data_IF_560162903188
#
_entry.id   IF_560162903188
#
_cell.length_a   1.000
_cell.length_b   1.000
_cell.length_c   1.000
_cell.angle_alpha   90.00
_cell.angle_beta   90.00
_cell.angle_gamma   90.00
#
_symmetry.space_group_name_H-M   'P 1'
#
loop_
_entity.id
_entity.type
_entity.pdbx_description
1 polymer ?
#
# COMPACT_ATOMS: atom_id res chain seq x y z
N UNK A 1 -17.26 -75.96 6.85
CA UNK A 1 -17.70 -74.58 7.34
C UNK A 1 -17.50 -73.53 6.90
N UNK A 2 -18.57 -72.52 6.11
CA UNK A 2 -17.42 -71.38 5.65
C UNK A 2 -17.17 -69.86 7.06
N UNK A 3 -16.36 -69.41 7.07
CA UNK A 3 -16.15 -67.98 7.47
C UNK A 3 -15.60 -67.36 6.60
N UNK A 4 -16.52 -66.41 5.87
CA UNK A 4 -16.59 -65.67 5.03
C UNK A 4 -15.65 -64.43 5.76
N UNK A 5 -14.67 -63.54 4.83
CA UNK A 5 -14.46 -62.12 4.87
C UNK A 5 -15.03 -61.20 5.56
N UNK A 6 -13.44 -60.86 6.26
CA UNK A 6 -14.10 -59.17 6.42
C UNK A 6 -12.30 -58.57 6.25
N UNK A 7 -12.55 -57.73 5.47
CA UNK A 7 -11.65 -56.77 5.07
C UNK A 7 -12.28 -55.60 5.82
N UNK A 8 -11.37 -54.74 6.23
CA UNK A 8 -11.68 -53.23 6.07
C UNK A 8 -10.99 -52.77 5.19
N UNK A 9 -11.31 -52.43 4.26
CA UNK A 9 -11.08 -51.22 3.28
C UNK A 9 -10.74 -50.31 4.00
N UNK A 10 -9.88 -49.62 4.34
CA UNK A 10 -9.21 -48.55 4.78
C UNK A 10 -9.58 -47.35 3.90
N UNK A 11 -10.19 -47.19 3.59
CA UNK A 11 -10.53 -45.52 2.75
C UNK A 11 -9.89 -44.47 2.71
N UNK A 12 -8.76 -44.44 2.39
CA UNK A 12 -8.19 -43.46 2.20
C UNK A 12 -8.81 -42.11 1.76
N UNK A 13 -9.85 -41.42 2.46
CA UNK A 13 -10.78 -40.41 2.14
C UNK A 13 -9.44 -39.35 1.80
N UNK A 14 -9.05 -39.21 0.86
CA UNK A 14 -8.56 -37.84 0.12
C UNK A 14 -9.18 -36.93 -0.12
N UNK A 15 -10.10 -36.16 1.20
CA UNK A 15 -10.46 -34.98 0.73
C UNK A 15 -9.85 -33.83 0.23
N UNK A 16 -9.98 -33.81 -1.22
CA UNK A 16 -9.91 -32.57 -1.95
C UNK A 16 -10.35 -31.37 -1.47
N UNK A 17 -10.00 -31.04 -0.40
CA UNK A 17 -10.58 -29.26 0.07
C UNK A 17 -9.61 -28.71 -1.47
N UNK A 18 -10.48 -28.63 -1.99
CA UNK A 18 -10.89 -27.61 -3.31
C UNK A 18 -10.45 -25.92 -2.70
N UNK A 19 -10.03 -24.89 -3.03
CA UNK A 19 -9.67 -24.07 -2.67
C UNK A 19 -11.41 -23.50 -2.43
N UNK A 20 -12.15 -23.67 -1.25
CA UNK A 20 -13.04 -22.70 -1.34
C UNK A 20 -12.70 -21.18 -1.30
N UNK A 21 -12.57 -20.53 -2.35
CA UNK A 21 -12.46 -19.19 -2.65
C UNK A 21 -14.46 -19.22 -1.59
N UNK A 22 -13.88 -18.68 -0.49
CA UNK A 22 -14.58 -17.51 0.38
C UNK A 22 -14.53 -16.35 -0.11
N UNK A 23 -15.54 -16.50 -1.06
CA UNK A 23 -16.44 -14.69 -1.44
C UNK A 23 -16.34 -14.35 -0.21
N UNK A 24 -15.40 -13.41 -0.02
CA UNK A 24 -15.02 -12.99 1.04
C UNK A 24 -16.32 -11.96 1.11
N UNK A 25 -17.68 -12.08 1.67
CA UNK A 25 -18.76 -11.11 1.89
C UNK A 25 -18.06 -10.00 2.51
N UNK A 26 -17.93 -8.64 1.40
CA UNK A 26 -17.55 -7.52 2.21
C UNK A 26 -17.92 -7.10 3.81
N UNK A 27 -17.24 -7.34 4.48
CA UNK A 27 -17.52 -7.05 6.12
C UNK A 27 -18.44 -5.72 5.70
N UNK A 28 -19.50 -5.57 6.59
CA UNK A 28 -20.32 -4.49 6.38
C UNK A 28 -19.34 -3.07 6.88
N UNK A 29 -19.35 -2.11 6.40
CA UNK A 29 -18.75 -0.89 6.88
C UNK A 29 -19.19 -0.46 8.26
N UNK A 30 -20.55 -0.45 7.99
CA UNK A 30 -21.80 0.56 9.11
C UNK A 30 -21.92 -0.18 9.96
N UNK A 31 -21.68 0.09 11.37
CA UNK A 31 -22.55 -0.99 12.14
C UNK A 31 -23.88 -0.66 11.91
N UNK A 32 -24.66 -1.77 12.92
CA UNK A 32 -26.09 -1.81 12.52
C UNK A 32 -26.36 -0.98 13.77
N UNK A 33 -25.81 -0.45 14.60
CA UNK A 33 -26.31 0.40 16.19
C UNK A 33 -24.95 1.27 16.27
N UNK A 34 -24.90 2.42 17.03
CA UNK A 34 -23.82 3.44 17.73
C UNK A 34 -24.67 4.47 18.55
N UNK A 35 -24.67 4.57 19.45
CA UNK A 35 -24.32 6.24 19.84
C UNK A 35 -26.16 6.58 20.47
N UNK A 36 -27.09 5.14 20.21
CA UNK A 36 -28.12 5.43 20.35
C UNK A 36 -28.94 5.28 19.11
N UNK A 37 -28.45 5.67 17.84
CA UNK A 37 -28.45 5.30 16.49
C UNK A 37 -28.92 4.21 16.30
N UNK A 38 -29.75 3.79 15.05
CA UNK A 38 -30.29 2.33 15.12
C UNK A 38 -30.24 2.08 13.37
N UNK A 39 -30.09 1.30 12.93
CA UNK A 39 -30.43 1.58 11.04
C UNK A 39 -31.53 1.17 10.85
N UNK A 40 -32.14 1.81 9.83
CA UNK A 40 -33.39 1.75 9.42
C UNK A 40 -33.75 1.18 8.19
N UNK A 41 -33.87 0.52 8.26
CA UNK A 41 -34.50 -0.37 6.46
C UNK A 41 -33.18 -0.78 6.26
N UNK A 42 -33.00 -1.53 5.09
CA UNK A 42 -32.10 -1.99 4.22
C UNK A 42 -30.78 -0.93 3.90
N UNK A 43 -29.66 -1.71 4.52
CA UNK A 43 -28.31 -0.70 3.41
C UNK A 43 -28.17 -0.76 2.05
N UNK A 44 -27.42 0.14 1.24
CA UNK A 44 -26.91 -0.42 0.01
C UNK A 44 -25.48 -0.18 -0.07
N UNK A 45 -24.45 -1.70 -0.70
CA UNK A 45 -23.33 -1.59 -0.65
C UNK A 45 -23.23 -1.70 -1.86
N UNK A 46 -21.69 -1.72 -2.33
CA UNK A 46 -21.27 -1.94 -3.92
C UNK A 46 -19.78 -1.51 -3.66
N UNK A 47 -19.15 -2.23 -4.56
CA UNK A 47 -17.95 -2.24 -4.70
C UNK A 47 -16.96 -1.21 -6.16
N UNK A 48 -18.62 -0.82 -6.58
CA UNK A 48 -18.60 0.38 -7.86
C UNK A 48 -18.19 1.40 -7.22
N UNK A 49 -17.28 2.25 -7.35
CA UNK A 49 -17.01 3.58 -7.22
C UNK A 49 -18.39 4.47 -8.17
N UNK A 50 -18.49 4.24 -8.90
CA UNK A 50 -20.00 5.37 -9.51
C UNK A 50 -20.90 4.68 -8.86
N UNK A 51 -21.12 3.99 -7.81
CA UNK A 51 -22.34 4.12 -7.03
C UNK A 51 -22.53 4.41 -5.68
N UNK A 52 -21.04 5.07 -5.85
CA UNK A 52 -20.61 6.13 -4.04
C UNK A 52 -20.95 7.29 -5.02
N UNK A 53 -20.23 7.63 -5.65
CA UNK A 53 -20.03 9.01 -6.35
C UNK A 53 -20.10 8.57 -7.90
N UNK A 54 -20.96 8.91 -8.39
CA UNK A 54 -21.00 8.35 -10.29
C UNK A 54 -20.61 9.68 -10.80
N UNK A 55 -19.92 11.17 -10.60
CA UNK A 55 -19.43 12.61 -11.07
C UNK A 55 -17.96 12.28 -10.43
N UNK A 56 -17.26 11.53 -9.59
CA UNK A 56 -16.16 11.40 -9.14
C UNK A 56 -15.50 9.98 -8.76
N UNK A 57 -16.27 9.03 -9.70
CA UNK A 57 -16.10 7.52 -9.85
C UNK A 57 -14.48 7.50 -10.02
N UNK A 58 -13.71 8.30 -10.90
CA UNK A 58 -12.47 7.81 -11.57
C UNK A 58 -11.59 8.84 -10.46
N UNK A 59 -11.93 9.56 -9.79
CA UNK A 59 -11.44 9.35 -8.69
C UNK A 59 -11.49 9.49 -7.08
N UNK A 60 -12.25 8.62 -7.02
CA UNK A 60 -12.49 7.74 -5.94
C UNK A 60 -11.82 6.34 -6.65
N UNK A 61 -11.48 5.77 -7.73
CA UNK A 61 -10.67 5.01 -8.23
C UNK A 61 -9.31 5.12 -7.96
N UNK A 62 -8.55 6.42 -8.29
CA UNK A 62 -7.68 6.56 -8.18
C UNK A 62 -6.70 6.92 -6.68
N UNK A 63 -8.03 6.97 -5.43
CA UNK A 63 -7.73 7.18 -4.30
C UNK A 63 -7.64 5.46 -3.80
N UNK A 64 -8.16 4.52 -4.58
CA UNK A 64 -8.02 3.19 -4.43
C UNK A 64 -9.20 2.77 -3.68
N UNK A 65 -10.08 3.20 -3.71
CA UNK A 65 -11.57 3.14 -3.51
C UNK A 65 -12.24 1.47 -3.34
N UNK A 66 -12.42 0.76 -2.44
CA UNK A 66 -12.44 -1.00 -2.30
C UNK A 66 -14.19 -0.97 -1.75
N UNK A 67 -14.87 -0.11 -1.40
CA UNK A 67 -15.91 -0.77 -0.92
C UNK A 67 -16.77 0.52 -0.52
N UNK A 68 -18.36 0.74 -0.72
CA UNK A 68 -18.93 1.67 -0.48
C UNK A 68 -20.62 0.93 0.22
N UNK A 69 -20.58 1.88 1.73
CA UNK A 69 -22.19 1.37 2.09
C UNK A 69 -22.68 2.30 2.39
N UNK A 70 -23.86 2.64 2.43
CA UNK A 70 -24.98 3.75 2.60
C UNK A 70 -25.91 3.22 3.62
N UNK A 71 -26.66 3.80 4.39
CA UNK A 71 -27.92 3.71 5.41
C UNK A 71 -28.17 4.54 5.89
N UNK A 72 -29.43 4.15 6.31
CA UNK A 72 -30.20 5.70 7.57
C UNK A 72 -30.34 4.79 8.17
N UNK A 73 -30.34 6.07 9.40
CA UNK A 73 -30.37 5.49 11.33
C UNK A 73 -31.61 6.45 11.72
N UNK A 74 -32.07 5.79 12.08
CA UNK A 74 -33.25 6.49 13.31
C UNK A 74 -33.02 6.12 14.64
N UNK A 75 -33.02 7.37 15.75
CA UNK A 75 -32.99 7.21 17.13
C UNK A 75 -34.38 7.50 17.90
N UNK A 76 -34.63 6.74 19.05
CA UNK A 76 -36.13 7.02 19.40
C UNK A 76 -36.88 8.03 19.67
N UNK A 77 -35.79 9.27 19.75
CA UNK A 77 -36.65 10.68 19.70
C UNK A 77 -37.38 10.96 18.43
N UNK A 78 -37.12 10.02 17.36
CA UNK A 78 -37.53 10.39 15.57
C UNK A 78 -36.54 10.38 15.08
N UNK A 79 -35.54 11.13 15.22
CA UNK A 79 -34.29 11.93 14.53
C UNK A 79 -33.74 10.99 13.16
N UNK A 80 -33.28 11.83 12.30
CA UNK A 80 -32.94 10.87 11.32
C UNK A 80 -31.24 11.56 11.20
N UNK A 81 -30.61 10.19 10.62
CA UNK A 81 -29.01 10.41 10.24
C UNK A 81 -29.11 9.35 9.00
N UNK A 82 -28.63 10.40 7.80
CA UNK A 82 -28.35 9.38 6.75
C UNK A 82 -26.48 9.27 6.59
N UNK A 83 -25.82 8.52 6.67
CA UNK A 83 -24.75 8.17 6.35
C UNK A 83 -24.07 7.21 5.01
N UNK A 84 -23.22 7.80 4.84
CA UNK A 84 -22.43 7.17 3.44
C UNK A 84 -20.99 7.00 3.97
N UNK A 85 -20.50 5.37 3.37
CA UNK A 85 -18.94 5.25 4.10
C UNK A 85 -18.58 4.60 3.14
N UNK A 86 -17.16 4.72 2.41
CA UNK A 86 -16.34 4.56 1.63
C UNK A 86 -15.31 4.29 2.43
N UNK A 87 -14.64 2.73 1.85
CA UNK A 87 -13.62 1.84 1.95
C UNK A 87 -12.27 2.10 1.52
N UNK A 88 -11.15 2.79 1.19
CA UNK A 88 -9.71 2.77 0.16
C UNK A 88 -8.88 1.45 0.77
N UNK A 89 -8.07 1.51 -0.20
CA UNK A 89 -6.67 0.48 0.06
C UNK A 89 -6.11 0.66 1.23
N UNK A 90 -5.99 1.86 1.79
CA UNK A 90 -5.13 2.53 2.83
C UNK A 90 -5.28 3.67 3.09
N UNK A 91 -4.58 4.37 4.18
CA UNK A 91 -5.34 5.29 5.14
C UNK A 91 -4.72 6.53 4.19
N UNK A 92 -3.47 6.46 3.27
CA UNK A 92 -3.68 7.83 1.98
C UNK A 92 -5.10 7.84 1.25
N UNK A 93 -5.56 6.89 0.80
CA UNK A 93 -6.00 7.24 0.19
C UNK A 93 -7.48 7.66 0.28
N UNK A 94 -7.54 6.79 1.74
CA UNK A 94 -9.10 7.77 2.57
C UNK A 94 -8.89 9.40 3.18
N UNK A 95 -7.41 9.34 2.97
CA UNK A 95 -7.07 11.10 3.61
C UNK A 95 -7.51 11.75 2.02
N UNK A 96 -6.97 11.17 1.03
CA UNK A 96 -7.06 12.39 -0.70
C UNK A 96 -8.36 11.83 -0.34
N UNK A 97 -9.30 11.19 -0.53
CA UNK A 97 -10.58 11.77 -0.45
C UNK A 97 -11.25 12.65 0.58
N UNK A 98 -10.62 12.52 1.66
CA UNK A 98 -11.43 13.07 2.62
C UNK A 98 -11.06 14.73 2.42
N UNK A 99 -9.91 15.28 2.09
CA UNK A 99 -9.28 16.34 1.56
C UNK A 99 -10.39 16.80 0.07
N UNK A 100 -10.49 15.69 -0.82
CA UNK A 100 -10.87 16.47 -1.96
C UNK A 100 -12.63 16.56 -1.51
N UNK A 101 -12.62 16.03 -0.97
CA UNK A 101 -14.68 16.24 -0.10
C UNK A 101 -15.02 17.40 0.44
N UNK A 102 -13.44 17.94 1.00
CA UNK A 102 -13.72 18.72 1.98
C UNK A 102 -13.90 20.29 1.86
N UNK A 103 -14.71 21.35 2.00
CA UNK A 103 -14.15 22.43 1.10
C UNK A 103 -14.22 23.27 2.05
N UNK A 104 -13.81 24.79 1.69
CA UNK A 104 -13.18 25.75 2.56
C UNK A 104 -13.88 26.27 3.25
N UNK A 105 -15.46 26.53 3.61
CA UNK A 105 -15.61 26.79 4.04
C UNK A 105 -16.65 25.53 5.56
N UNK A 106 -16.14 24.73 5.29
CA UNK A 106 -16.05 23.83 6.55
C UNK A 106 -14.80 23.89 7.85
N UNK A 107 -15.73 24.01 9.19
CA UNK A 107 -15.34 24.06 10.02
C UNK A 107 -14.51 22.29 10.57
N UNK A 108 -13.74 22.92 10.93
CA UNK A 108 -12.53 21.77 11.66
C UNK A 108 -13.08 21.08 12.61
N UNK A 109 -13.42 19.62 13.04
CA UNK A 109 -13.76 18.82 13.65
C UNK A 109 -12.84 18.16 14.71
N UNK A 110 -13.12 17.78 15.88
CA UNK A 110 -12.34 16.49 16.48
C UNK A 110 -13.15 15.17 16.41
N UNK A 111 -13.58 14.95 15.12
CA UNK A 111 -13.49 13.24 14.95
C UNK A 111 -12.84 12.50 14.71
N UNK A 112 -12.37 11.02 14.60
CA UNK A 112 -11.96 10.10 13.81
C UNK A 112 -10.68 10.41 13.68
N UNK A 113 -9.34 10.29 12.80
CA UNK A 113 -7.85 10.82 12.54
C UNK A 113 -8.64 12.71 11.67
N UNK A 114 -9.75 12.76 11.22
CA UNK A 114 -9.64 14.25 10.70
C UNK A 114 -11.00 14.15 10.31
N UNK A 115 -11.59 16.10 10.81
CA UNK A 115 -12.91 15.91 10.67
C UNK A 115 -13.45 17.30 10.20
N UNK A 116 -14.78 17.61 9.22
CA UNK A 116 -14.59 18.83 8.94
C UNK A 116 -16.37 18.90 8.75
N UNK A 117 -17.00 20.43 9.12
CA UNK A 117 -18.86 20.45 9.33
C UNK A 117 -18.95 21.56 8.72
N UNK A 118 -20.30 21.20 8.21
CA UNK A 118 -21.01 22.68 7.39
C UNK A 118 -22.28 21.93 7.46
N UNK A 119 -23.03 22.86 8.29
CA UNK A 119 -24.57 23.14 8.62
C UNK A 119 -24.56 21.94 9.65
N UNK A 120 -25.80 20.76 9.04
CA UNK A 120 -25.87 19.46 9.82
C UNK A 120 -25.15 18.03 8.72
N UNK A 121 -24.29 19.03 7.73
CA UNK A 121 -23.11 17.95 7.27
C UNK A 121 -22.43 17.50 7.90
N UNK A 122 -21.68 15.99 8.30
CA UNK A 122 -20.11 16.12 8.89
C UNK A 122 -19.63 14.94 7.93
N UNK A 123 -18.25 15.78 7.28
CA UNK A 123 -17.20 14.75 6.81
C UNK A 123 -16.31 14.21 7.71
N UNK A 124 -15.83 12.94 7.80
CA UNK A 124 -14.76 12.29 8.68
C UNK A 124 -14.24 11.35 8.23
N UNK A 125 -13.00 11.28 8.21
CA UNK A 125 -11.92 9.77 7.97
C UNK A 125 -11.72 9.18 9.37
N UNK A 126 -11.44 7.77 8.98
CA UNK A 126 -10.84 7.36 10.30
C UNK A 126 -10.26 5.58 9.95
N UNK A 127 -8.72 5.69 9.75
CA UNK A 127 -8.29 4.46 9.34
C UNK A 127 -8.37 5.08 7.54
N UNK A 128 -8.54 3.98 6.91
CA UNK A 128 -9.12 3.53 5.29
C UNK A 128 -10.44 4.29 4.80
N UNK A 129 -11.49 4.72 6.28
CA UNK A 129 -12.98 4.32 5.84
C UNK A 129 -13.12 6.30 6.00
N UNK A 130 -14.20 6.66 4.58
CA UNK A 130 -14.58 8.20 5.04
C UNK A 130 -15.80 7.94 5.14
N UNK A 131 -16.40 9.03 5.63
CA UNK A 131 -17.55 9.04 6.22
C UNK A 131 -18.16 10.51 5.78
N UNK A 132 -19.77 10.52 5.10
CA UNK A 132 -20.25 11.36 5.11
C UNK A 132 -21.95 11.48 5.67
N UNK A 133 -21.74 11.92 6.83
CA UNK A 133 -22.84 12.12 7.80
C UNK A 133 -23.81 12.99 7.85
N UNK A 134 -24.71 12.72 7.25
CA UNK A 134 -25.96 14.49 6.93
C UNK A 134 -27.07 14.03 8.39
N UNK A 135 -27.29 14.77 9.27
CA UNK A 135 -27.71 14.77 10.01
C UNK A 135 -29.65 15.59 10.01
N UNK A 136 -30.72 15.14 9.61
CA UNK A 136 -31.60 16.07 9.93
C UNK A 136 -31.58 17.02 11.22
N UNK A 137 -31.17 16.96 11.69
CA UNK A 137 -31.16 18.12 13.07
C UNK A 137 -30.00 17.44 13.63
N UNK A 138 -29.08 18.50 14.00
CA UNK A 138 -28.43 18.58 15.15
C UNK A 138 -27.95 18.70 16.54
N UNK A 139 -27.90 17.84 17.65
CA UNK A 139 -27.73 17.67 18.74
C UNK A 139 -26.90 18.47 19.65
N UNK A 140 -26.29 18.63 20.89
CA UNK A 140 -24.88 19.24 21.43
C UNK A 140 -24.72 17.50 21.32
N UNK A 141 -24.81 16.73 21.48
CA UNK A 141 -24.43 14.90 21.28
C UNK A 141 -24.08 14.28 19.73
N UNK A 142 -24.39 15.16 19.21
CA UNK A 142 -23.81 14.72 17.64
C UNK A 142 -22.45 14.41 17.53
N UNK A 143 -21.89 15.25 17.78
CA UNK A 143 -20.11 15.15 17.57
C UNK A 143 -19.55 13.78 18.57
N UNK A 144 -20.27 13.73 19.86
CA UNK A 144 -19.80 12.35 20.87
C UNK A 144 -20.07 11.24 19.91
N UNK A 145 -21.21 11.42 19.22
CA UNK A 145 -21.78 10.00 18.67
C UNK A 145 -21.13 9.63 17.58
N UNK A 146 -20.97 10.42 16.62
CA UNK A 146 -20.25 10.74 15.46
C UNK A 146 -18.33 10.12 16.12
N UNK A 147 -18.37 10.15 17.02
CA UNK A 147 -16.45 9.44 17.15
C UNK A 147 -16.52 8.17 18.26
N UNK A 148 -17.87 7.93 19.06
CA UNK A 148 -18.44 6.30 19.28
C UNK A 148 -18.26 5.48 17.58
N UNK A 149 -18.87 6.35 16.75
CA UNK A 149 -18.81 5.91 15.18
C UNK A 149 -17.70 5.28 14.94
N UNK A 150 -16.89 6.66 15.20
CA UNK A 150 -15.68 6.39 14.54
C UNK A 150 -14.32 5.83 15.14
N UNK A 151 -14.68 5.41 16.39
CA UNK A 151 -13.61 4.43 17.05
C UNK A 151 -14.04 2.99 17.32
N UNK A 152 -15.25 2.56 16.78
CA UNK A 152 -15.81 1.50 16.01
C UNK A 152 -15.19 1.51 14.63
N UNK A 153 -14.58 2.02 13.83
CA UNK A 153 -14.11 1.82 12.44
C UNK A 153 -12.81 0.39 13.07
N UNK A 154 -12.48 0.05 12.02
CA UNK A 154 -11.32 -0.91 12.63
C UNK A 154 -9.87 -0.45 11.61
N UNK A 155 -8.76 -0.40 12.15
CA UNK A 155 -7.64 0.42 11.38
C UNK A 155 -7.17 -0.79 10.38
N UNK A 156 -6.36 -0.23 9.65
CA UNK A 156 -5.46 -1.09 8.44
C UNK A 156 -4.67 -1.07 9.53
N UNK A 157 -3.48 -2.20 9.02
CA UNK A 157 -2.01 -2.63 9.39
C UNK A 157 -0.97 -2.61 8.66
N UNK A 158 -0.35 -2.10 9.45
CA UNK A 158 1.13 -1.89 8.62
C UNK A 158 1.43 -1.07 7.92
N UNK A 159 1.99 -0.90 6.64
CA UNK A 159 1.68 0.49 6.16
C UNK A 159 0.69 1.41 5.62
N UNK A 160 -0.06 -0.16 5.60
CA UNK A 160 -1.39 0.61 5.08
C UNK A 160 -2.25 1.88 5.68
N UNK A 161 -1.68 1.86 7.30
CA UNK A 161 -2.25 3.03 7.99
C UNK A 161 -1.50 4.13 7.76
N UNK A 162 -0.34 4.39 7.18
CA UNK A 162 0.64 5.35 7.42
C UNK A 162 -0.56 6.46 6.38
N UNK A 163 -0.28 7.64 6.85
CA UNK A 163 -0.76 9.17 6.01
C UNK A 163 0.33 9.40 5.51
N UNK A 164 0.02 10.36 3.82
CA UNK A 164 1.29 10.61 3.26
C UNK A 164 1.79 12.11 3.81
N UNK A 165 3.29 11.85 3.59
CA UNK A 165 3.75 12.83 4.44
C UNK A 165 3.66 14.70 3.86
N UNK A 166 3.95 14.03 1.86
CA UNK A 166 3.52 15.77 1.65
C UNK A 166 3.16 16.34 2.04
N UNK A 167 1.75 16.17 2.53
CA UNK A 167 1.03 17.93 3.25
C UNK A 167 1.45 18.50 4.36
N UNK A 168 2.39 17.97 5.26
CA UNK A 168 3.45 17.96 6.35
C UNK A 168 4.46 19.42 5.57
N UNK A 169 4.68 19.32 4.43
CA UNK A 169 5.15 20.29 4.13
C UNK A 169 4.65 21.68 3.25
N UNK A 170 3.29 21.64 3.51
CA UNK A 170 2.69 22.91 3.95
C UNK A 170 2.93 24.43 4.72
N UNK A 171 3.51 24.72 3.99
CA UNK A 171 3.88 26.44 5.45
C UNK A 171 2.37 26.81 6.19
N UNK A 172 2.54 27.09 7.16
CA UNK A 172 1.63 27.09 7.73
C UNK A 172 0.91 28.97 7.93
N UNK A 173 2.33 29.67 7.50
CA UNK A 173 1.93 31.36 7.45
C UNK A 173 1.47 31.52 5.89
N UNK A 174 0.13 32.20 6.39
CA UNK A 174 -0.37 32.95 5.07
C UNK A 174 -1.42 31.78 4.55
N UNK A 175 -1.23 30.54 5.09
CA UNK A 175 -2.20 29.27 4.65
C UNK A 175 -3.52 29.37 4.41
N UNK A 176 -4.56 29.40 3.65
CA UNK A 176 -5.57 29.35 4.05
C UNK A 176 -6.36 28.12 4.37
N UNK A 177 -6.68 27.98 5.18
CA UNK A 177 -7.23 26.69 6.23
C UNK A 177 -8.29 25.96 5.23
N UNK A 178 -8.41 24.22 5.38
CA UNK A 178 -9.62 23.83 4.73
C UNK A 178 -9.07 23.70 3.10
N UNK A 179 -7.66 24.57 2.35
CA UNK A 179 -7.85 24.40 1.28
C UNK A 179 -6.90 23.28 0.44
N UNK A 180 -6.60 22.78 1.68
CA UNK A 180 -4.88 21.28 1.19
C UNK A 180 -5.91 20.18 0.34
N UNK A 181 -5.49 20.06 -0.71
CA UNK A 181 -5.54 18.93 -1.45
C UNK A 181 -4.63 17.93 -2.07
N UNK A 182 -4.64 16.60 -1.18
CA UNK A 182 -4.19 15.56 -1.47
C UNK A 182 -4.45 14.84 -3.06
N UNK A 183 -3.36 14.52 -3.71
CA UNK A 183 -3.66 14.73 -5.09
C UNK A 183 -2.67 13.42 -5.39
N UNK A 184 -3.17 11.82 -6.16
CA UNK A 184 -2.29 10.82 -6.11
C UNK A 184 -2.99 10.67 -7.88
N UNK A 185 -3.46 10.82 -8.89
CA UNK A 185 -3.75 10.85 -9.85
C UNK A 185 -4.63 11.96 -10.91
N UNK A 186 -4.64 11.92 -11.82
CA UNK A 186 -5.12 12.89 -13.06
C UNK A 186 -6.45 13.21 -12.82
N UNK A 187 -7.15 12.83 -12.90
CA UNK A 187 -8.94 13.08 -12.72
C UNK A 187 -8.87 13.49 -11.66
N UNK A 188 -8.40 13.59 -10.20
CA UNK A 188 -8.51 14.11 -8.98
C UNK A 188 -7.97 15.72 -9.37
N UNK A 189 -6.74 15.37 -10.33
CA UNK A 189 -5.70 17.00 -10.44
C UNK A 189 -6.63 18.08 -11.34
N UNK A 190 -7.56 17.03 -12.02
CA UNK A 190 -8.24 17.98 -12.79
C UNK A 190 -9.38 18.89 -11.95
N UNK A 191 -9.65 18.35 -11.09
CA UNK A 191 -10.67 18.77 -10.60
C UNK A 191 -10.45 19.86 -9.09
N UNK A 192 -8.86 19.96 -9.07
CA UNK A 192 -8.49 20.73 -8.17
C UNK A 192 -7.95 22.52 -9.43
N UNK A 193 -7.91 23.04 -8.36
CA UNK A 193 -7.28 24.57 -8.86
C UNK A 193 -5.58 24.13 -8.68
N UNK A 194 -5.22 23.44 -9.54
CA UNK A 194 -3.68 23.52 -9.41
C UNK A 194 -3.40 24.06 -11.44
N UNK A 195 -1.65 24.71 -10.43
CA UNK A 195 -1.34 25.55 -11.66
C UNK A 195 -0.85 24.64 -13.07
N UNK A 196 -0.41 23.52 -12.48
CA UNK A 196 0.12 22.65 -13.33
C UNK A 196 -0.39 21.52 -13.59
N UNK A 197 -0.90 21.23 -15.24
CA UNK A 197 -1.74 20.36 -15.69
C UNK A 197 -1.06 18.87 -15.40
N UNK A 198 -1.95 17.87 -15.81
CA UNK A 198 -1.81 16.99 -15.53
C UNK A 198 -0.81 15.84 -16.38
N UNK A 199 -0.51 16.25 -17.36
CA UNK A 199 0.53 15.54 -18.25
C UNK A 199 1.69 16.09 -18.10
N UNK A 200 2.16 16.97 -16.78
CA UNK A 200 3.21 17.18 -16.88
C UNK A 200 3.42 16.92 -15.30
N UNK A 201 2.89 16.71 -14.60
CA UNK A 201 3.01 15.98 -13.59
C UNK A 201 3.42 14.88 -13.41
N UNK A 202 2.87 13.61 -14.47
CA UNK A 202 2.91 12.38 -14.79
C UNK A 202 2.89 11.24 -13.60
N UNK A 203 1.66 11.22 -13.32
CA UNK A 203 1.66 10.48 -11.99
C UNK A 203 1.59 9.23 -12.63
N UNK A 204 2.26 8.20 -13.36
CA UNK A 204 2.43 6.76 -14.17
C UNK A 204 4.36 6.90 -13.51
N UNK A 205 4.57 7.72 -13.07
CA UNK A 205 5.98 7.57 -12.11
C UNK A 205 5.57 7.61 -10.92
N UNK A 206 4.68 7.46 -10.20
CA UNK A 206 4.45 7.42 -8.87
C UNK A 206 4.69 8.98 -8.00
N UNK A 207 4.04 9.82 -8.72
CA UNK A 207 4.07 11.53 -8.13
C UNK A 207 2.89 11.32 -7.42
N UNK A 208 3.25 12.51 -6.19
CA UNK A 208 2.20 12.42 -5.23
C UNK A 208 2.17 14.26 -5.34
N UNK A 209 0.85 14.60 -5.58
CA UNK A 209 1.35 16.37 -5.43
C UNK A 209 -0.45 16.68 -4.09
N UNK A 210 0.30 17.97 -3.36
CA UNK A 210 -0.44 18.59 -2.49
C UNK A 210 -0.92 19.67 -3.03
N UNK A 211 -1.97 20.41 -3.21
CA UNK A 211 -2.01 22.00 -3.54
C UNK A 211 -2.83 22.85 -2.07
N UNK A 212 -2.45 23.64 -2.03
CA UNK A 212 -3.31 24.62 -1.04
C UNK A 212 -2.77 25.76 -1.26
N UNK A 213 -4.05 27.07 -0.45
CA UNK A 213 -3.82 28.20 -0.79
C UNK A 213 -3.25 29.41 -0.05
N UNK A 214 -2.94 30.52 -0.23
CA UNK A 214 -2.09 31.00 0.84
C UNK A 214 -2.65 32.73 -0.09
N UNK A 215 -2.55 33.39 1.52
CA UNK A 215 -2.93 34.72 1.34
C UNK A 215 -1.65 35.68 0.59
N UNK A 216 -1.49 36.31 -0.24
CA UNK A 216 -1.32 37.36 -0.34
C UNK A 216 -1.31 38.73 -0.63
N UNK A 217 -0.71 39.43 -0.67
CA UNK A 217 -1.03 41.38 -0.35
C UNK A 217 -1.84 41.55 -1.87
N UNK A 218 -1.99 40.80 -2.97
CA UNK A 218 -2.82 41.15 -4.17
C UNK A 218 -3.87 40.34 -4.26
N UNK A 219 -4.23 39.00 -3.36
CA UNK A 219 -5.07 38.04 -3.50
C UNK A 219 -4.66 36.55 -3.07
N UNK A 220 -5.31 35.81 -3.55
CA UNK A 220 -5.09 34.25 -3.24
C UNK A 220 -3.95 33.68 -4.47
N UNK A 221 -3.09 33.23 -3.67
CA UNK A 221 -2.06 32.43 -4.67
C UNK A 221 -2.22 30.71 -4.21
N UNK A 222 -1.68 30.14 -5.14
CA UNK A 222 -1.93 28.58 -5.31
C UNK A 222 -0.32 27.85 -5.00
N UNK A 223 0.23 27.06 -4.03
CA UNK A 223 0.93 26.28 -3.65
C UNK A 223 1.01 24.99 -4.21
N UNK A 224 1.65 24.38 -5.19
CA UNK A 224 1.42 22.75 -5.34
C UNK A 224 2.95 22.60 -5.22
N UNK A 225 3.12 21.45 -4.14
CA UNK A 225 4.18 20.38 -3.82
C UNK A 225 3.73 19.29 -5.10
N UNK A 226 4.73 18.81 -5.39
CA UNK A 226 4.71 17.64 -6.11
C UNK A 226 5.81 17.00 -5.70
N UNK A 227 5.81 15.53 -5.27
CA UNK A 227 7.11 14.68 -4.99
C UNK A 227 6.74 13.65 -6.03
N UNK A 228 8.31 13.30 -5.76
CA UNK A 228 8.55 11.96 -7.02
C UNK A 228 9.61 11.36 -6.29
N UNK A 229 9.68 9.87 -6.95
CA UNK A 229 10.25 8.90 -5.98
C UNK A 229 11.72 9.35 -5.74
N UNK A 230 12.57 10.26 -6.67
CA UNK A 230 13.73 10.53 -7.18
C UNK A 230 13.85 11.55 -7.41
N UNK A 231 15.14 12.48 -6.92
CA UNK A 231 15.26 13.65 -7.19
C UNK A 231 15.69 13.77 -8.55
N UNK A 232 16.48 13.20 -9.46
CA UNK A 232 16.60 13.01 -10.44
C UNK A 232 15.30 13.11 -11.25
N UNK A 233 14.09 12.18 -11.38
CA UNK A 233 12.86 12.17 -12.07
C UNK A 233 12.17 14.19 -11.69
N UNK A 234 12.19 14.45 -10.48
CA UNK A 234 12.15 15.68 -9.91
C UNK A 234 12.79 17.11 -11.02
N UNK A 235 13.84 16.60 -10.94
CA UNK A 235 14.74 17.90 -11.85
C UNK A 235 14.21 17.50 -13.91
N UNK A 236 14.05 16.21 -13.81
CA UNK A 236 13.25 16.53 -15.49
C UNK A 236 12.44 16.88 -15.58
N UNK A 237 10.81 16.50 -14.72
CA UNK A 237 9.78 17.21 -14.50
C UNK A 237 9.74 18.56 -14.47
N UNK A 238 10.65 19.08 -13.79
CA UNK A 238 10.64 20.93 -13.39
C UNK A 238 11.27 20.96 -14.96
N UNK A 239 11.89 21.11 -15.45
CA UNK A 239 12.82 21.26 -17.26
C UNK A 239 11.59 21.22 -17.75
N UNK A 240 10.84 20.23 -17.71
CA UNK A 240 9.33 19.98 -18.70
C UNK A 240 8.44 21.18 -18.29
N UNK A 241 8.45 21.49 -17.28
CA UNK A 241 7.33 22.57 -16.87
C UNK A 241 8.11 24.25 -16.73
N UNK A 242 9.21 24.02 -16.80
CA UNK A 242 10.15 25.16 -17.10
C UNK A 242 9.84 25.43 -18.71
N UNK A 243 10.01 24.54 -19.48
CA UNK A 243 9.72 24.73 -20.78
C UNK A 243 8.40 24.85 -21.27
N UNK A 244 7.05 24.27 -20.72
CA UNK A 244 5.98 24.88 -21.06
C UNK A 244 5.69 26.08 -20.68
N UNK A 245 6.13 26.67 -20.31
CA UNK A 245 6.32 28.57 -19.98
C UNK A 245 5.85 29.27 -20.99
N UNK A 246 5.00 30.16 -21.28
CA UNK A 246 4.98 31.11 -21.89
C UNK A 246 5.95 32.14 -22.04
N UNK A 247 6.81 32.02 -23.22
CA UNK A 247 8.13 32.72 -23.65
C UNK A 247 9.47 31.81 -23.52
N UNK A 248 9.10 30.01 -23.63
CA UNK A 248 10.31 29.50 -23.19
C UNK A 248 10.37 28.21 -24.36
N UNK A 249 9.10 28.71 -25.15
CA UNK A 249 8.69 28.10 -26.14
C UNK A 249 9.91 27.98 -27.63
N UNK A 250 10.90 27.44 -26.98
CA UNK A 250 11.98 27.39 -28.75
C UNK A 250 11.17 26.58 -29.86
N UNK A 251 10.55 26.77 -30.98
CA UNK A 251 10.22 25.78 -31.69
C UNK A 251 11.17 24.70 -32.53
N UNK A 252 10.74 23.49 -31.80
CA UNK A 252 11.41 22.95 -31.92
C UNK A 252 10.77 22.23 -34.16
N UNK A 253 12.01 22.58 -34.51
CA UNK A 253 11.97 22.29 -36.11
C UNK A 253 11.23 20.66 -36.78
N UNK A 254 10.89 20.11 -35.70
CA UNK A 254 10.56 18.71 -35.81
C UNK A 254 9.20 18.53 -36.72
N UNK A 255 8.60 19.09 -37.66
CA UNK A 255 7.27 18.88 -38.18
C UNK A 255 6.52 17.20 -37.91
N UNK A 256 6.94 16.85 -37.31
CA UNK A 256 6.13 15.56 -36.86
C UNK A 256 6.02 15.12 -35.40
N UNK A 257 5.70 16.09 -35.03
CA UNK A 257 5.49 16.09 -33.32
C UNK A 257 3.88 17.21 -33.09
N UNK A 258 3.31 16.84 -33.30
CA UNK A 258 1.62 17.32 -32.93
C UNK A 258 1.23 17.21 -31.74
N UNK A 259 2.42 17.11 -30.80
CA UNK A 259 2.19 17.44 -29.40
C UNK A 259 1.87 18.48 -28.67
N UNK A 260 1.18 19.35 -28.48
CA UNK A 260 0.44 20.68 -28.37
C UNK A 260 1.13 20.55 -26.48
N UNK A 261 1.54 20.68 -26.04
CA UNK A 261 2.27 20.96 -25.21
C UNK A 261 1.25 21.66 -23.85
N UNK A 262 0.87 21.28 -23.22
CA UNK A 262 -0.29 22.50 -22.34
C UNK A 262 0.66 24.11 -21.81
N UNK A 263 0.41 24.84 -22.18
CA UNK A 263 0.76 26.13 -21.98
C UNK A 263 0.64 26.85 -20.87
N UNK A 264 1.30 26.91 -19.60
CA UNK A 264 0.86 27.07 -18.21
C UNK A 264 0.31 28.84 -18.57
N UNK A 265 -0.61 28.81 -17.45
CA UNK A 265 -1.20 30.01 -17.61
C UNK A 265 -0.74 30.79 -16.40
N UNK A 266 -0.16 32.11 -16.64
CA UNK A 266 0.02 33.77 -15.59
C UNK A 266 1.43 33.46 -15.04
N UNK A 267 1.86 34.22 -14.09
CA UNK A 267 3.08 34.11 -13.54
C UNK A 267 3.60 32.74 -12.36
N UNK A 268 4.07 32.08 -13.11
CA UNK A 268 4.63 30.73 -12.44
C UNK A 268 6.23 30.80 -11.38
N UNK A 269 6.13 30.53 -10.32
CA UNK A 269 7.66 30.61 -9.87
C UNK A 269 7.50 28.89 -9.17
N UNK A 270 9.26 28.40 -9.25
CA UNK A 270 8.93 27.12 -9.00
C UNK A 270 10.87 27.28 -8.08
N UNK A 271 10.56 26.10 -7.36
CA UNK A 271 12.24 25.56 -6.80
C UNK A 271 11.63 24.24 -6.80
N UNK A 272 13.29 23.46 -6.77
CA UNK A 272 13.59 22.23 -6.42
C UNK A 272 13.72 21.80 -4.98
N UNK A 273 13.46 21.23 -4.23
CA UNK A 273 14.15 20.51 -2.96
C UNK A 273 14.02 19.18 -2.93
N UNK A 274 15.19 18.48 -2.84
CA UNK A 274 15.46 17.00 -3.06
C UNK A 274 14.45 16.47 -4.53
N UNK A 275 13.53 15.57 -3.99
CA UNK A 275 12.61 14.74 -4.91
C UNK A 275 11.44 15.58 -5.11
N UNK A 276 11.71 17.03 -4.38
CA UNK A 276 9.81 17.82 -4.59
C UNK A 276 10.40 19.07 -5.42
N UNK A 277 9.42 19.08 -6.25
CA UNK A 277 9.00 20.46 -7.10
C UNK A 277 7.99 21.02 -6.47
N UNK A 278 8.68 22.53 -6.22
CA UNK A 278 7.50 23.09 -5.12
C UNK A 278 6.95 24.76 -6.20
N UNK A 279 5.74 24.77 -6.40
CA UNK A 279 5.35 25.45 -7.67
C UNK A 279 4.58 26.73 -6.72
N UNK A 280 4.53 27.94 -7.23
CA UNK A 280 3.74 28.72 -6.55
C UNK A 280 3.13 29.62 -7.78
N UNK A 281 1.97 30.01 -7.73
CA UNK A 281 0.92 30.41 -8.66
C UNK A 281 0.04 31.48 -8.23
N UNK A 282 -0.29 32.26 -9.33
CA UNK A 282 -1.76 33.35 -8.38
C UNK A 282 -0.78 34.28 -8.70
N UNK A 283 -1.28 35.94 -7.59
CA UNK A 283 -1.05 37.44 -7.73
C UNK A 283 0.04 37.34 -7.05
N UNK A 284 1.37 36.88 -7.24
CA UNK A 284 2.17 36.69 -5.95
C UNK A 284 2.95 37.76 -6.52
N UNK A 285 3.86 38.79 -6.03
CA UNK A 285 5.21 39.50 -5.82
C UNK A 285 6.29 38.85 -5.85
N UNK A 286 7.68 38.83 -6.67
CA UNK A 286 8.73 38.24 -6.62
C UNK A 286 8.93 37.93 -5.70
N UNK A 287 9.17 39.10 -4.62
CA UNK A 287 9.83 38.39 -3.14
C UNK A 287 8.72 38.06 -2.34
N UNK A 288 7.53 37.84 -1.98
CA UNK A 288 6.56 36.99 -2.08
C UNK A 288 6.75 35.60 -2.14
N UNK A 289 6.79 35.37 -3.52
CA UNK A 289 6.89 34.06 -4.35
C UNK A 289 8.15 33.37 -3.53
N UNK A 290 9.45 34.36 -4.09
CA UNK A 290 10.82 33.75 -3.53
C UNK A 290 10.28 33.42 -1.62
N UNK A 291 9.78 34.26 -0.80
CA UNK A 291 9.61 33.93 0.53
C UNK A 291 8.49 32.61 0.84
N UNK A 292 7.58 32.30 -0.09
CA UNK A 292 6.75 30.88 -0.08
C UNK A 292 7.26 30.02 -0.39
N UNK A 293 8.53 30.07 -1.55
CA UNK A 293 9.01 28.84 -2.34
C UNK A 293 10.08 28.17 -1.02
N UNK A 294 10.78 29.72 -0.51
CA UNK A 294 12.06 29.15 0.71
C UNK A 294 11.55 28.50 2.19
N UNK A 295 10.05 28.65 2.02
CA UNK A 295 9.94 28.38 3.21
C UNK A 295 9.14 26.82 3.26
N UNK A 296 9.28 26.01 1.96
CA UNK A 296 8.99 24.57 1.85
C UNK A 296 10.74 24.26 1.59
N UNK A 297 11.03 23.13 2.48
CA UNK A 297 12.30 22.93 2.34
C UNK A 297 12.05 20.79 2.92
N UNK A 298 13.17 20.28 1.92
CA UNK A 298 12.96 18.69 2.13
C UNK A 298 14.03 18.56 3.27
N UNK A 299 13.79 18.41 4.38
CA UNK A 299 15.24 17.40 4.87
C UNK A 299 14.85 16.30 5.08
N UNK A 300 15.41 15.67 4.01
CA UNK A 300 16.28 14.14 3.67
C UNK A 300 16.77 14.05 5.58
N UNK A 301 15.72 13.25 6.10
CA UNK A 301 16.01 12.36 7.18
C UNK A 301 17.09 11.49 6.73
N UNK A 302 18.08 11.69 6.44
CA UNK A 302 18.79 10.46 6.31
C UNK A 302 19.18 10.28 7.37
N UNK A 303 18.45 8.53 8.09
CA UNK A 303 18.61 8.44 9.01
C UNK A 303 20.05 6.96 8.87
N UNK A 304 21.18 7.46 8.68
CA UNK A 304 22.09 6.91 9.00
C UNK A 304 22.25 5.92 9.83
N UNK A 305 21.44 6.12 10.62
CA UNK A 305 21.27 5.45 12.63
C UNK A 305 20.07 5.35 13.05
N UNK A 306 18.91 5.36 12.25
CA UNK A 306 17.86 4.44 12.77
C UNK A 306 18.64 2.83 13.11
N UNK A 307 18.76 3.11 14.58
CA UNK A 307 18.98 1.47 15.40
C UNK A 307 18.20 0.65 14.55
N UNK A 308 18.06 0.17 13.52
CA UNK A 308 17.01 -0.91 13.05
C UNK A 308 17.31 -2.54 14.11
N UNK A 309 17.40 -2.24 15.09
CA UNK A 309 18.17 -3.23 16.24
C UNK A 309 16.67 -3.24 16.30
N UNK A 310 15.65 -2.64 16.77
CA UNK A 310 14.57 -3.22 17.56
C UNK A 310 13.38 -4.09 16.45
N UNK A 311 13.53 -3.44 15.14
CA UNK A 311 12.78 -3.81 13.73
C UNK A 311 13.89 -5.40 13.21
N UNK A 312 14.97 -5.51 13.23
CA UNK A 312 15.63 -6.67 13.06
C UNK A 312 15.48 -7.80 14.26
N UNK A 313 15.56 -7.19 15.70
CA UNK A 313 15.24 -8.15 16.65
C UNK A 313 14.16 -9.16 16.67
N UNK A 314 12.68 -8.16 16.32
CA UNK A 314 11.67 -8.63 16.40
C UNK A 314 11.32 -9.55 14.60
N UNK A 315 12.11 -9.10 13.52
CA UNK A 315 12.34 -10.49 12.58
C UNK A 315 13.31 -11.16 12.60
N UNK A 316 13.86 -10.94 13.45
CA UNK A 316 14.99 -12.41 13.55
C UNK A 316 14.36 -13.09 14.27
N UNK A 317 13.64 -13.29 15.79
CA UNK A 317 12.85 -13.82 16.74
C UNK A 317 11.64 -14.51 15.24
N UNK A 318 11.16 -13.90 14.67
CA UNK A 318 10.01 -14.39 13.60
C UNK A 318 10.62 -15.31 13.08
N UNK A 319 11.93 -14.94 12.20
CA UNK A 319 12.45 -16.21 11.29
C UNK A 319 12.89 -17.54 12.45
N UNK A 320 13.57 -17.30 13.70
CA UNK A 320 14.01 -18.12 14.32
C UNK A 320 12.87 -19.23 14.56
N UNK A 321 11.57 -18.30 15.27
CA UNK A 321 10.14 -19.11 15.27
C UNK A 321 10.30 -19.41 14.62
N UNK A 322 9.93 -19.48 13.15
CA UNK A 322 9.07 -20.37 11.95
C UNK A 322 10.61 -21.31 11.44
N UNK A 323 11.77 -21.05 11.85
CA UNK A 323 12.46 -22.26 11.30
C UNK A 323 12.50 -23.03 12.04
N UNK A 324 12.39 -23.53 13.83
CA UNK A 324 12.09 -24.34 14.37
C UNK A 324 11.10 -24.85 14.45
N UNK A 325 9.78 -23.96 14.12
CA UNK A 325 8.36 -24.66 13.31
C UNK A 325 8.15 -25.36 12.61
N UNK A 326 8.93 -25.24 11.24
CA UNK A 326 9.41 -25.67 9.65
C UNK A 326 9.90 -26.74 10.38
N UNK A 327 11.29 -27.17 11.27
CA UNK A 327 12.22 -28.19 12.02
C UNK A 327 10.87 -29.34 12.85
N UNK A 328 10.40 -28.60 13.57
CA UNK A 328 9.30 -29.58 14.26
C UNK A 328 8.18 -30.39 13.10
N UNK A 329 7.72 -29.25 11.94
CA UNK A 329 7.15 -30.08 11.19
C UNK A 329 7.88 -31.38 10.18
N UNK A 330 9.11 -31.23 9.95
CA UNK A 330 10.31 -31.91 9.15
C UNK A 330 10.24 -33.36 9.93
N UNK A 331 10.63 -33.20 11.15
CA UNK A 331 10.82 -34.31 12.22
C UNK A 331 9.07 -34.83 12.27
N UNK A 332 7.94 -34.61 12.40
CA UNK A 332 7.09 -34.82 13.01
C UNK A 332 6.62 -35.95 11.70
N UNK A 333 7.16 -34.99 10.30
CA UNK A 333 6.56 -35.70 8.84
C UNK A 333 7.73 -37.30 8.78
N UNK A 334 8.90 -37.12 9.33
CA UNK A 334 10.01 -38.15 9.10
C UNK A 334 9.30 -39.12 10.43
N UNK A 335 8.77 -38.78 11.28
CA UNK A 335 8.29 -39.89 12.82
C UNK A 335 7.23 -40.64 11.76
N UNK A 336 6.24 -40.00 11.57
CA UNK A 336 4.71 -40.53 10.75
C UNK A 336 5.45 -41.80 9.45
N UNK A 337 6.11 -40.93 8.50
CA UNK A 337 7.28 -41.69 7.79
C UNK A 337 7.45 -43.15 7.90
N UNK A 338 8.75 -43.23 9.14
CA UNK A 338 9.28 -44.08 9.87
C UNK A 338 8.14 -45.25 10.18
N UNK A 339 7.16 -44.94 11.12
CA UNK A 339 6.26 -45.56 11.45
C UNK A 339 5.63 -46.23 10.56
N UNK A 340 5.12 -45.57 9.88
CA UNK A 340 4.29 -46.30 8.55
C UNK A 340 5.03 -47.62 7.38
N UNK A 341 6.40 -46.72 7.39
CA UNK A 341 7.50 -47.94 6.79
C UNK A 341 7.77 -48.93 7.49
N UNK A 342 8.12 -48.79 8.78
CA UNK A 342 8.27 -49.47 9.82
C UNK A 342 7.03 -50.55 10.12
N UNK A 343 5.86 -49.87 9.75
CA UNK A 343 4.71 -51.08 10.36
C UNK A 343 4.84 -51.81 9.27
N UNK A 344 4.46 -51.00 8.12
CA UNK A 344 4.35 -52.15 6.63
C UNK A 344 5.16 -52.55 6.36
N UNK A 345 6.77 -52.90 7.03
CA UNK A 345 7.43 -53.78 6.65
C UNK A 345 7.64 -54.78 8.13
N UNK A 346 6.60 -54.93 9.12
CA UNK A 346 6.67 -55.20 10.11
C UNK A 346 5.11 -56.43 9.75
N UNK A 347 4.03 -55.30 9.35
CA UNK A 347 3.05 -56.00 8.62
C UNK A 347 2.87 -57.39 7.64
N UNK A 348 3.44 -56.90 6.71
CA UNK A 348 3.81 -57.50 5.03
C UNK A 348 4.08 -58.94 5.29
N UNK A 349 4.83 -59.20 6.21
CA UNK A 349 5.03 -60.83 6.13
C UNK A 349 4.06 -61.48 6.88
N UNK A 350 3.33 -60.37 7.62
CA UNK A 350 2.32 -61.56 8.58
C UNK A 350 0.81 -61.51 7.45
N UNK A 351 0.74 -60.65 6.73
CA UNK A 351 -0.46 -60.42 5.87
C UNK A 351 -0.49 -61.15 4.32
N UNK A 352 1.06 -61.40 4.23
CA UNK A 352 1.42 -62.09 2.80
C UNK A 352 2.24 -63.46 3.17
N UNK A 353 2.52 -64.15 3.57
CA UNK A 353 3.40 -65.11 3.91
C UNK A 353 3.46 -65.97 2.85
N UNK A 354 5.12 -65.54 2.14
CA UNK A 354 5.69 -66.09 0.85
C UNK A 354 5.91 -65.33 -0.23
N UNK A 355 5.81 -64.17 -0.26
CA UNK A 355 6.24 -63.10 -0.67
C UNK A 355 7.40 -62.73 -0.36
N UNK A 356 8.42 -63.25 -0.05
CA UNK A 356 9.90 -61.99 0.12
C UNK A 356 10.13 -61.05 -0.56
N UNK A 357 10.00 -59.94 -0.05
CA UNK A 357 10.55 -58.56 -0.60
C UNK A 357 11.90 -58.67 -0.10
N UNK A 358 12.99 -59.60 0.30
CA UNK A 358 14.60 -59.57 0.58
C UNK A 358 14.67 -60.39 -0.21
N UNK A 359 14.96 -59.48 -1.30
CA UNK A 359 16.40 -59.64 -2.32
C UNK A 359 17.65 -59.33 -1.52
N UNK A 360 18.15 -60.12 -1.17
CA UNK A 360 19.76 -60.43 -1.04
C UNK A 360 20.45 -60.01 -1.85
N UNK A 361 20.59 -58.55 -2.14
CA UNK A 361 21.63 -57.99 -3.51
C UNK A 361 23.34 -58.33 -2.12
N UNK A 362 24.09 -59.49 -3.00
CA UNK A 362 25.08 -59.93 -2.54
C UNK A 362 25.99 -58.31 -2.77
N UNK A 363 26.65 -58.04 -1.61
CA UNK A 363 27.59 -56.99 -1.87
C UNK A 363 28.88 -57.84 -2.27
N UNK A 364 29.34 -57.61 -3.29
CA UNK A 364 30.54 -57.29 -4.22
C UNK A 364 31.40 -56.36 -3.23
N UNK A 365 32.49 -57.10 -2.56
CA UNK A 365 33.11 -56.12 -2.05
C UNK A 365 34.32 -56.05 -2.95
N UNK A 366 34.51 -54.75 -3.93
CA UNK A 366 35.64 -54.76 -4.75
C UNK A 366 36.62 -54.05 -3.60
N UNK A 367 37.39 -55.65 -3.58
CA UNK A 367 38.89 -55.04 -2.67
C UNK A 367 40.16 -54.38 -3.27
N UNK A 368 40.26 -53.32 -3.47
CA UNK A 368 41.39 -52.87 -4.17
C UNK A 368 42.41 -52.96 -3.56
N UNK A 369 43.52 -54.19 -4.35
CA UNK A 369 44.43 -54.77 -3.71
C UNK A 369 45.77 -53.70 -4.18
N UNK A 370 46.01 -52.78 -3.45
CA UNK A 370 47.14 -51.80 -3.88
C UNK A 370 48.48 -52.70 -3.43
N UNK A 371 49.24 -53.49 -4.58
CA UNK A 371 50.53 -53.83 -4.63
C UNK A 371 51.59 -53.18 -4.43
N UNK A 372 51.78 -52.58 -3.24
CA UNK A 372 53.24 -51.80 -3.22
C UNK A 372 54.49 -53.08 -3.74
N UNK A 373 54.88 -52.47 -5.04
CA UNK A 373 56.30 -53.09 -5.69
C UNK A 373 57.09 -51.72 -5.10
N UNK A 374 58.29 -52.51 -4.55
CA UNK A 374 59.09 -51.43 -3.36
C UNK A 374 60.35 -51.10 -4.71
N UNK A 375 61.28 -50.45 -4.53
CA UNK A 375 61.84 -49.51 -6.19
C UNK A 375 63.77 -50.29 -5.31
N UNK A 376 63.73 -51.13 -7.02
CA UNK A 376 65.45 -51.52 -6.74
C UNK A 376 66.27 -50.45 -6.99
N UNK A 377 67.45 -50.40 -6.04
CA UNK A 377 68.13 -49.19 -6.93
C UNK A 377 69.32 -49.67 -7.49
N UNK A 378 70.23 -48.62 -8.25
CA UNK A 378 71.36 -48.62 -8.99
C UNK A 378 71.52 -48.74 -10.33
N UNK A 379 71.81 -47.56 -11.18
CA UNK A 379 72.50 -47.85 -12.23
C UNK A 379 72.85 -46.22 -12.35
N UNK A 380 73.85 -45.80 -12.02
CA UNK A 380 74.32 -44.61 -12.56
C UNK A 380 74.58 -44.18 -14.25
N UNK A 381 74.62 -42.97 -14.18
CA UNK A 381 75.99 -42.83 -15.55
C UNK A 381 75.19 -41.70 -16.40
N UNK A 382 76.43 -40.37 -15.91
CA UNK A 382 76.80 -39.41 -17.13
C UNK A 382 75.96 -38.22 -17.54
N UNK A 383 76.02 -37.15 -16.91
CA UNK A 383 76.25 -35.88 -17.60
C UNK A 383 76.85 -35.99 -19.16
N UNK A 384 76.93 -34.88 -20.04
CA UNK A 384 77.01 -33.57 -19.59
C UNK A 384 76.44 -33.06 -20.98
N UNK A 385 76.39 -31.61 -20.88
CA UNK A 385 76.10 -30.65 -21.44
C UNK A 385 75.71 -29.68 -22.36
N UNK A 386 75.41 -28.47 -22.47
CA UNK A 386 75.76 -27.25 -23.16
C UNK A 386 74.99 -26.71 -24.21
N UNK A 387 74.55 -25.47 -24.05
CA UNK A 387 74.41 -23.98 -24.42
C UNK A 387 73.42 -23.75 -25.12
N UNK A 388 72.35 -22.69 -24.98
CA UNK A 388 72.40 -21.40 -25.34
C UNK A 388 72.26 -21.21 -27.16
N UNK A 389 71.36 -20.21 -26.54
CA UNK A 389 70.15 -19.66 -27.31
C UNK A 389 69.18 -18.61 -27.10
#
# INVERSE_FOLDING_TARGET
MKLSKLIPILALAIWLTGPIFANEASSSILPQQFGGWQISGSTRTSNDPAVADPVNAAVLKEYGFTGFESGTYTRDDGRKLALKAARFADASGAYGAYTFYKTREMLTEQIGDGAASMNERVLFYRGNIVVDAVFQQLSAMSAAELRELAEGFPLPLGNTRNLPDLPTYLPSQSYVKNTAKYVVGPAALQKVAAPVPAELVDFNLGAEVVVGNYNSSTGEATLMLISYPTPQIAADHLRRIEAARPGNSQPTNDAHATTTMPILQGPIFDKRTGPMVVIAAGPLSQDEAKALLASVNYDANVTWNENTSFGKGATMAKIVMNGIILSLIIAGLALVAGVAFGGIRILAPRLFPGRGFDRAESREFISLHLSETPPDPLSDTVSPSIKAG
#
